data_IF_052052410995
#
_entry.id   IF_052052410995
#
_cell.length_a   1.000
_cell.length_b   1.000
_cell.length_c   1.000
_cell.angle_alpha   90.00
_cell.angle_beta   90.00
_cell.angle_gamma   90.00
#
_symmetry.space_group_name_H-M   'P 1'
#
loop_
_entity.id
_entity.type
_entity.pdbx_description
1 polymer ?
#
# COMPACT_ATOMS: atom_id res chain seq x y z
N UNK A 1 6.23 -4.91 -12.30
CA UNK A 1 5.17 -4.49 -11.57
C UNK A 1 3.69 -5.31 -11.39
N UNK A 2 3.71 -5.48 -10.15
CA UNK A 2 2.65 -6.17 -10.04
C UNK A 2 1.35 -5.59 -9.53
N UNK A 3 0.11 -5.35 -9.54
CA UNK A 3 -0.80 -4.67 -9.29
C UNK A 3 -1.92 -5.59 -9.01
N UNK A 4 -2.36 -5.81 -7.28
CA UNK A 4 -3.70 -6.57 -6.96
C UNK A 4 -4.50 -6.13 -6.12
N UNK A 5 -5.73 -6.10 -6.32
CA UNK A 5 -6.85 -4.98 -6.05
C UNK A 5 -7.65 -6.88 -4.69
N UNK A 6 -7.97 -6.67 -3.52
CA UNK A 6 -8.68 -7.40 -3.23
C UNK A 6 -9.94 -6.31 -2.49
N UNK A 7 -11.57 -6.67 -2.98
CA UNK A 7 -12.55 -6.37 -2.06
C UNK A 7 -13.28 -6.87 -1.26
N UNK A 8 -14.10 -6.55 -0.62
CA UNK A 8 -15.47 -6.77 0.09
C UNK A 8 -14.39 -7.85 1.26
N UNK A 9 -13.22 -7.38 1.62
CA UNK A 9 -12.76 -7.89 3.16
C UNK A 9 -13.25 -7.71 4.33
N UNK A 10 -13.36 -8.56 5.17
CA UNK A 10 -13.70 -8.47 6.38
C UNK A 10 -12.53 -8.76 7.60
N UNK A 11 -11.77 -7.71 8.09
CA UNK A 11 -11.13 -8.20 8.92
C UNK A 11 -11.96 -7.19 10.61
N UNK A 12 -10.77 -8.59 11.54
CA UNK A 12 -11.91 -7.47 12.60
C UNK A 12 -11.81 -6.34 13.33
N UNK A 13 -10.78 -5.43 12.48
CA UNK A 13 -11.10 -3.73 12.74
C UNK A 13 -10.51 -3.12 12.26
N UNK A 14 -11.06 -1.95 11.58
CA UNK A 14 -12.39 -1.44 12.25
C UNK A 14 -13.19 -2.88 11.43
N UNK A 15 -14.84 -2.47 11.82
CA UNK A 15 -15.95 -3.66 11.35
C UNK A 15 -16.53 -3.16 9.90
N UNK A 16 -17.06 -3.81 9.30
CA UNK A 16 -16.89 -3.28 7.93
C UNK A 16 -16.48 -3.87 6.82
N UNK A 17 -17.05 -3.53 5.45
CA UNK A 17 -16.40 -3.89 4.37
C UNK A 17 -15.11 -2.83 4.11
N UNK A 18 -13.70 -3.89 4.18
CA UNK A 18 -12.88 -3.37 3.84
C UNK A 18 -12.12 -3.09 2.26
N UNK A 19 -11.39 -2.87 1.73
CA UNK A 19 -10.76 -3.21 -0.06
C UNK A 19 -8.89 -2.88 0.86
N UNK A 20 -8.14 -3.34 0.14
CA UNK A 20 -6.57 -3.27 0.07
C UNK A 20 -6.35 -3.62 -1.34
N UNK A 21 -4.82 -2.97 -1.91
CA UNK A 21 -4.52 -2.59 -2.90
C UNK A 21 -3.22 -2.12 -2.90
N UNK A 22 -2.86 -3.12 -3.70
CA UNK A 22 -0.74 -3.60 -3.41
C UNK A 22 -0.37 -3.40 -4.98
N UNK A 23 0.36 -2.96 -5.29
CA UNK A 23 1.31 -2.91 -5.84
C UNK A 23 2.95 -3.24 -5.42
N UNK A 24 3.78 -4.05 -6.16
CA UNK A 24 4.79 -4.56 -6.06
C UNK A 24 6.02 -4.56 -6.87
N UNK A 25 7.33 -4.11 -6.80
CA UNK A 25 8.00 -4.13 -7.77
C UNK A 25 9.68 -4.78 -6.75
N UNK A 26 10.25 -4.86 -8.04
CA UNK A 26 11.76 -5.52 -7.34
C UNK A 26 12.56 -4.14 -7.10
N UNK A 27 13.23 -3.75 -6.01
CA UNK A 27 14.05 -2.89 -5.45
C UNK A 27 14.93 -2.13 -6.74
N UNK A 28 15.52 -3.57 -7.16
CA UNK A 28 16.50 -3.59 -8.62
C UNK A 28 16.03 -2.71 -10.15
N UNK A 29 14.36 -2.28 -9.87
CA UNK A 29 13.98 -1.35 -11.26
C UNK A 29 13.68 -0.05 -10.79
N UNK A 30 14.46 0.29 -9.39
CA UNK A 30 13.79 1.67 -9.03
C UNK A 30 14.65 2.04 -8.12
N UNK A 31 15.54 2.95 -7.77
CA UNK A 31 16.36 3.92 -7.33
C UNK A 31 15.94 4.64 -6.23
N UNK A 32 14.83 4.52 -5.88
CA UNK A 32 13.90 5.18 -5.01
C UNK A 32 12.73 4.42 -4.55
N UNK A 33 12.53 4.67 -3.32
CA UNK A 33 10.77 4.39 -2.64
C UNK A 33 9.89 5.39 -3.29
N UNK A 34 10.86 6.85 -4.05
CA UNK A 34 9.83 7.84 -4.36
C UNK A 34 9.54 7.50 -5.90
N UNK A 35 10.92 7.02 -6.35
CA UNK A 35 10.83 6.77 -7.78
C UNK A 35 9.56 5.45 -7.94
N UNK A 36 9.71 4.42 -7.10
CA UNK A 36 8.75 3.32 -7.12
C UNK A 36 7.01 4.01 -7.19
N UNK A 37 7.22 4.67 -6.32
CA UNK A 37 5.62 5.28 -5.96
C UNK A 37 5.12 5.93 -6.48
N UNK A 38 6.40 6.97 -7.61
CA UNK A 38 5.68 7.95 -8.62
C UNK A 38 5.69 6.53 -10.00
N UNK A 39 5.95 5.86 -10.14
CA UNK A 39 5.59 4.60 -11.27
C UNK A 39 4.74 4.22 -11.15
N UNK A 40 4.27 3.79 -9.70
CA UNK A 40 3.17 3.00 -8.99
C UNK A 40 1.81 3.67 -9.20
N UNK A 41 1.65 5.01 -9.05
CA UNK A 41 0.79 5.69 -8.78
C UNK A 41 0.28 6.09 -10.36
N UNK A 42 1.33 6.35 -11.26
CA UNK A 42 1.05 6.54 -12.74
C UNK A 42 0.42 5.53 -13.15
N UNK A 43 0.57 4.10 -13.16
CA UNK A 43 0.62 2.86 -12.88
C UNK A 43 -0.68 2.87 -12.81
N UNK A 44 -1.36 2.92 -11.76
CA UNK A 44 -2.58 2.73 -11.28
C UNK A 44 -3.79 3.59 -11.81
N UNK A 45 -3.27 5.27 -12.48
CA UNK A 45 -4.17 6.14 -13.42
C UNK A 45 -4.15 5.94 -14.39
N UNK A 46 -3.43 4.79 -15.19
CA UNK A 46 -3.23 4.52 -16.44
C UNK A 46 -4.76 2.97 -16.62
N UNK A 47 -4.88 2.52 -15.44
CA UNK A 47 -6.04 1.37 -15.12
C UNK A 47 -6.77 1.66 -14.20
N UNK A 48 -8.00 2.16 -14.47
CA UNK A 48 -9.05 3.10 -14.23
C UNK A 48 -9.81 2.66 -13.00
N UNK A 49 -9.83 1.26 -13.30
CA UNK A 49 -10.78 0.13 -12.66
C UNK A 49 -10.41 0.11 -10.80
N UNK A 50 -9.30 0.33 -10.44
CA UNK A 50 -8.42 0.87 -9.47
C UNK A 50 -9.67 1.85 -8.23
N UNK A 51 -9.10 2.90 -9.01
CA UNK A 51 -9.17 4.16 -8.43
C UNK A 51 -9.23 5.22 -9.10
N UNK A 52 -9.78 6.78 -8.54
CA UNK A 52 -9.94 7.82 -9.84
C UNK A 52 -9.26 9.09 -9.18
N UNK A 53 -8.63 8.92 -8.13
CA UNK A 53 -7.78 10.09 -7.44
C UNK A 53 -6.18 9.74 -7.36
N UNK A 54 -5.74 9.22 -8.71
CA UNK A 54 -4.31 9.02 -8.37
C UNK A 54 -3.33 9.67 -8.29
N UNK A 55 -3.69 10.61 -9.23
CA UNK A 55 -3.45 12.18 -9.62
C UNK A 55 -3.36 13.09 -8.45
N UNK A 56 -3.91 13.17 -7.41
CA UNK A 56 -4.22 14.07 -6.39
C UNK A 56 -3.11 13.36 -5.49
N UNK A 57 -2.94 12.13 -5.51
CA UNK A 57 -1.98 11.30 -4.28
C UNK A 57 -0.67 12.10 -4.56
N UNK A 58 -0.69 11.63 -6.23
CA UNK A 58 0.66 12.22 -6.65
C UNK A 58 1.43 13.39 -6.69
N UNK A 59 0.53 13.97 -6.61
CA UNK A 59 0.51 15.74 -6.14
C UNK A 59 1.01 15.83 -5.02
N UNK A 60 0.05 15.75 -4.35
CA UNK A 60 -0.04 15.78 -2.71
C UNK A 60 0.85 14.71 -1.76
N UNK A 61 1.82 14.05 -2.18
CA UNK A 61 2.44 13.03 -1.54
C UNK A 61 3.84 13.61 -0.38
N UNK A 62 3.30 13.52 0.32
CA UNK A 62 4.37 13.70 1.72
C UNK A 62 4.71 12.75 2.49
N UNK A 63 5.94 12.09 2.19
CA UNK A 63 6.67 11.28 3.19
C UNK A 63 6.19 11.40 4.95
N UNK A 64 5.37 10.86 5.47
CA UNK A 64 5.65 10.14 6.73
C UNK A 64 6.01 9.01 7.47
N UNK A 65 6.87 8.69 8.68
CA UNK A 65 6.59 7.43 9.51
C UNK A 65 5.32 7.02 9.65
N UNK A 66 5.25 5.97 9.53
CA UNK A 66 3.97 5.12 10.24
C UNK A 66 4.26 4.92 11.83
N UNK A 67 3.37 4.89 12.61
CA UNK A 67 3.59 5.04 13.83
C UNK A 67 3.03 3.20 14.38
N UNK A 68 3.60 2.40 15.03
CA UNK A 68 3.40 0.98 15.60
C UNK A 68 2.50 0.53 15.31
N UNK A 69 1.43 1.13 15.60
CA UNK A 69 -0.22 0.86 15.71
C UNK A 69 -0.29 -0.12 14.30
N UNK A 70 -0.47 1.02 13.43
CA UNK A 70 -0.30 1.38 12.19
C UNK A 70 0.77 -0.03 11.10
N UNK A 71 1.97 0.25 11.92
CA UNK A 71 2.56 -1.00 11.08
C UNK A 71 2.09 -2.34 11.75
N UNK A 72 1.55 -2.79 12.70
CA UNK A 72 0.58 -3.98 13.32
C UNK A 72 0.11 -4.40 12.76
N UNK A 73 -0.77 -3.30 12.07
CA UNK A 73 -2.61 -3.41 11.65
C UNK A 73 -2.05 -4.05 9.85
N UNK A 74 -0.76 -3.09 9.67
CA UNK A 74 -0.45 -3.24 7.75
C UNK A 74 -0.31 -4.88 7.86
N UNK A 75 1.05 -5.66 8.73
CA UNK A 75 1.76 -6.69 8.70
C UNK A 75 0.33 -7.63 9.39
N UNK A 76 -0.41 -7.38 10.26
CA UNK A 76 -1.66 -8.28 10.00
C UNK A 76 -2.21 -8.75 8.95
N UNK A 77 -2.86 -7.63 8.65
CA UNK A 77 -3.50 -7.81 7.20
C UNK A 77 -2.97 -8.76 5.68
N UNK A 78 -1.59 -8.13 5.52
CA UNK A 78 -0.50 -9.00 4.85
C UNK A 78 -0.43 -10.26 5.10
N UNK A 79 -0.10 -10.64 6.56
CA UNK A 79 -0.31 -11.73 6.77
C UNK A 79 -1.86 -13.03 5.88
N UNK A 80 -2.51 -12.39 6.37
CA UNK A 80 -3.67 -13.01 5.92
C UNK A 80 -3.52 -13.26 4.58
N UNK A 81 -3.34 -12.57 4.45
CA UNK A 81 -3.05 -12.18 2.13
C UNK A 81 -1.85 -12.90 1.69
N UNK A 82 -0.92 -13.16 2.47
CA UNK A 82 0.08 -14.14 2.10
C UNK A 82 0.44 -15.03 0.99
N UNK A 83 -0.84 -16.14 1.61
CA UNK A 83 -1.41 -17.58 0.51
C UNK A 83 -1.94 -16.92 -0.57
N UNK A 84 -1.56 -15.35 -1.29
CA UNK A 84 -2.31 -15.00 -2.30
C UNK A 84 -1.09 -14.46 -3.31
N UNK A 85 -0.55 -13.29 -2.22
CA UNK A 85 0.37 -12.87 -3.32
C UNK A 85 1.84 -13.03 -1.82
N UNK A 86 2.94 -13.31 -2.90
CA UNK A 86 4.75 -13.55 -1.90
C UNK A 86 4.87 -12.00 -1.60
N UNK A 87 4.98 -11.65 -0.41
CA UNK A 87 5.82 -9.96 -0.24
C UNK A 87 6.44 -10.47 1.23
N UNK A 88 7.56 -10.14 0.86
CA UNK A 88 8.92 -10.19 2.04
C UNK A 88 8.25 -9.34 3.28
N UNK A 89 7.25 -9.52 3.77
CA UNK A 89 6.96 -8.23 4.62
C UNK A 89 7.85 -8.60 6.36
N UNK A 90 8.30 -9.61 6.38
CA UNK A 90 9.12 -10.38 7.31
C UNK A 90 10.07 -9.44 7.42
N UNK A 91 10.45 -8.95 6.43
CA UNK A 91 12.18 -8.37 6.19
C UNK A 91 11.81 -6.35 5.89
N UNK A 92 10.74 -6.04 6.14
CA UNK A 92 10.59 -4.67 6.31
C UNK A 92 11.82 -4.11 7.07
N UNK A 93 12.27 -2.65 6.08
CA UNK A 93 13.30 -1.85 6.31
C UNK A 93 12.78 -0.17 6.84
N UNK A 94 11.75 -0.11 5.84
CA UNK A 94 11.16 0.76 6.36
C UNK A 94 9.32 1.27 5.82
N UNK A 95 8.68 1.61 6.32
CA UNK A 95 7.26 2.13 5.87
C UNK A 95 6.84 3.44 6.39
N UNK A 96 6.83 4.25 4.97
CA UNK A 96 5.84 5.37 5.46
C UNK A 96 4.54 5.43 4.91
N UNK A 97 3.74 6.74 5.77
CA UNK A 97 2.68 6.85 4.69
C UNK A 97 2.94 7.77 3.48
N UNK A 98 2.43 7.41 2.71
CA UNK A 98 2.46 8.56 1.64
C UNK A 98 1.82 9.73 1.23
N UNK A 99 0.74 9.42 2.07
CA UNK A 99 -0.39 11.09 2.11
C UNK A 99 -0.53 10.60 3.42
N UNK A 100 -1.43 12.20 4.61
CA UNK A 100 -1.32 11.91 5.70
C UNK A 100 -2.01 10.63 5.99
N UNK A 101 -2.68 10.01 7.03
CA UNK A 101 -3.43 8.99 7.07
C UNK A 101 -5.07 9.58 7.50
N UNK A 102 -6.05 8.72 7.14
CA UNK A 102 -7.53 9.42 7.38
C UNK A 102 -7.84 7.99 7.75
N UNK A 103 -9.11 8.25 8.62
CA UNK A 103 -9.25 7.11 9.60
C UNK A 103 -10.11 5.93 8.71
N UNK A 104 -10.54 5.94 7.31
CA UNK A 104 -10.92 5.15 6.40
C UNK A 104 -10.14 4.93 5.55
N UNK A 105 -8.97 5.27 5.41
CA UNK A 105 -7.78 5.62 3.71
C UNK A 105 -6.71 5.30 4.41
N UNK A 106 -5.64 4.73 4.21
CA UNK A 106 -4.22 4.41 4.27
C UNK A 106 -3.36 4.30 3.63
N UNK A 107 -2.56 4.53 3.16
CA UNK A 107 -1.89 4.72 2.00
C UNK A 107 -0.06 4.44 2.87
N UNK A 108 0.38 3.19 2.29
CA UNK A 108 1.70 3.27 2.81
C UNK A 108 2.51 2.71 2.18
N UNK A 109 3.60 3.10 1.55
CA UNK A 109 5.45 2.35 1.04
C UNK A 109 6.15 2.54 1.76
N UNK A 110 6.46 1.01 1.52
CA UNK A 110 6.97 -0.20 1.92
C UNK A 110 8.29 -0.35 1.26
N UNK A 111 9.17 -0.56 2.28
CA UNK A 111 10.75 -1.08 1.41
C UNK A 111 11.01 -2.62 2.00
N UNK A 112 11.18 -3.60 2.15
CA UNK A 112 12.00 -4.47 2.12
C UNK A 112 13.21 -4.82 1.86
N UNK A 113 14.22 -5.91 1.89
CA UNK A 113 15.13 -6.14 1.49
C UNK A 113 14.78 -6.17 -0.47
N UNK A 114 14.44 -7.04 -0.74
CA UNK A 114 14.51 -7.10 -2.33
C UNK A 114 13.34 -6.50 -3.10
N UNK A 115 11.85 -5.54 -2.59
CA UNK A 115 10.85 -5.11 -2.82
C UNK A 115 10.74 -3.44 -2.43
N UNK A 116 10.46 -3.45 -3.23
CA UNK A 116 8.97 -2.23 -3.14
C UNK A 116 7.49 -1.89 -2.72
N UNK A 117 6.88 -2.21 -1.96
CA UNK A 117 5.49 -2.47 -1.95
C UNK A 117 4.78 -0.68 -1.60
N UNK A 118 3.46 -0.74 -2.76
CA UNK A 118 2.76 0.16 -2.23
C UNK A 118 0.95 -0.54 -1.73
N UNK A 119 0.80 -0.29 -0.70
CA UNK A 119 -0.05 -0.50 0.20
C UNK A 119 -1.36 0.50 0.58
N UNK A 120 -2.70 0.22 -0.10
CA UNK A 120 -3.56 0.96 0.15
C UNK A 120 -4.57 0.21 0.72
N UNK A 121 -5.27 0.60 2.19
CA UNK A 121 -6.36 0.18 2.84
C UNK A 121 -7.36 0.94 3.11
N UNK A 122 -8.85 0.35 2.62
CA UNK A 122 -9.53 1.90 2.84
C UNK A 122 -10.85 0.87 3.31
N UNK A 123 -11.84 1.39 3.76
CA UNK A 123 -13.15 1.14 4.31
C UNK A 123 -14.41 2.14 4.22
N UNK A 124 -15.29 1.70 3.84
CA UNK A 124 -16.58 2.85 3.39
C UNK A 124 -17.21 2.73 5.04
N UNK A 125 -17.26 1.72 6.01
CA UNK A 125 -17.44 2.05 7.50
C UNK A 125 -17.73 2.78 8.01
#
# INVERSE_FOLDING_TARGET
MIAIHFGHLCFNKPSGEQSILIVVASKKDYPSMDSFVTNALKYLESHKNFCDNWTEMYKNRVYSPIDEEEKKWMKSRLEVMNQRISIAYDSIISAVYIIPPEWNDITIGVETESEYVFYQWGTSA
#
